data_IF_344237504287
#
_entry.id   IF_344237504287
#
_cell.length_a   1.000
_cell.length_b   1.000
_cell.length_c   1.000
_cell.angle_alpha   90.00
_cell.angle_beta   90.00
_cell.angle_gamma   90.00
#
_symmetry.space_group_name_H-M   'P 1'
#
loop_
_entity.id
_entity.type
_entity.pdbx_description
1 polymer ?
#
# COMPACT_ATOMS: atom_id res chain seq x y z
N UNK A 1 -15.36 7.78 0.29
CA UNK A 1 -15.49 6.50 -1.06
C UNK A 1 -13.92 5.57 -1.25
N UNK A 2 -12.91 6.30 -0.19
CA UNK A 2 -11.50 5.12 -0.69
C UNK A 2 -11.51 4.11 -0.45
N UNK A 3 -12.37 3.62 0.94
CA UNK A 3 -12.34 2.43 1.67
C UNK A 3 -13.19 1.20 0.89
N UNK A 4 -14.01 1.52 -0.23
CA UNK A 4 -14.47 0.94 -0.88
C UNK A 4 -14.01 0.47 -1.98
N UNK A 5 -13.19 1.64 -2.64
CA UNK A 5 -12.04 1.26 -4.06
C UNK A 5 -11.12 0.62 -3.61
N UNK A 6 -10.41 1.08 -3.06
CA UNK A 6 -9.03 0.76 -2.60
C UNK A 6 -8.67 -0.16 -1.00
N UNK A 7 -9.57 -0.30 0.06
CA UNK A 7 -9.50 -0.68 1.01
C UNK A 7 -9.73 -2.07 1.08
N UNK A 8 -10.35 -2.60 0.03
CA UNK A 8 -9.74 -4.76 -0.73
C UNK A 8 -9.08 -4.74 -0.94
N UNK A 9 -8.47 -3.82 -1.59
CA UNK A 9 -6.87 -4.23 -1.87
C UNK A 9 -5.78 -4.29 -1.01
N UNK A 10 -5.82 -3.29 -0.19
CA UNK A 10 -4.90 -2.70 0.93
C UNK A 10 -5.42 -3.57 2.46
N UNK A 11 -6.69 -4.47 2.25
CA UNK A 11 -6.81 -5.42 3.44
C UNK A 11 -5.93 -6.88 2.92
N UNK A 12 -6.04 -7.15 1.58
CA UNK A 12 -5.27 -8.79 1.13
C UNK A 12 -3.68 -8.04 1.26
N UNK A 13 -3.21 -7.02 0.62
CA UNK A 13 -1.86 -6.44 0.99
C UNK A 13 -1.66 -6.72 2.35
N UNK A 14 -2.20 -6.21 3.27
CA UNK A 14 -1.96 -6.77 4.95
C UNK A 14 -1.87 -8.02 5.43
N UNK A 15 -2.83 -9.14 4.62
CA UNK A 15 -2.92 -10.05 5.23
C UNK A 15 -2.13 -11.11 4.41
N UNK A 16 -1.44 -10.86 2.85
CA UNK A 16 -0.58 -11.52 2.53
C UNK A 16 0.85 -11.02 3.44
N UNK A 17 1.07 -10.26 4.04
CA UNK A 17 2.45 -9.41 4.58
C UNK A 17 2.30 -10.43 5.95
N UNK A 18 0.84 -10.35 6.59
CA UNK A 18 0.84 -11.51 7.78
C UNK A 18 1.24 -12.91 7.79
N UNK A 19 0.91 -13.23 6.54
CA UNK A 19 1.16 -14.54 6.04
C UNK A 19 2.38 -15.02 5.89
N UNK A 20 3.52 -13.82 5.52
CA UNK A 20 4.46 -14.18 5.41
C UNK A 20 5.06 -13.94 6.62
N UNK A 21 4.52 -13.28 7.65
CA UNK A 21 5.50 -13.01 9.05
C UNK A 21 5.22 -14.59 9.86
N UNK A 22 3.83 -15.28 9.67
CA UNK A 22 3.72 -16.14 10.03
C UNK A 22 4.76 -17.37 9.39
N UNK A 23 5.12 -17.48 8.51
CA UNK A 23 6.19 -18.53 7.57
C UNK A 23 4.62 -19.17 7.42
N UNK A 24 3.64 -19.33 6.73
CA UNK A 24 3.06 -20.23 6.12
C UNK A 24 3.66 -20.66 4.76
N UNK A 25 3.69 -22.31 4.63
CA UNK A 25 4.40 -22.80 3.16
C UNK A 25 3.79 -22.10 2.23
N UNK A 26 2.74 -21.38 1.72
CA UNK A 26 2.75 -20.73 0.55
C UNK A 26 2.71 -19.13 0.43
N UNK A 27 3.53 -18.55 0.62
CA UNK A 27 4.02 -17.19 0.70
C UNK A 27 4.73 -17.00 -0.69
N UNK A 28 4.48 -15.96 -1.49
CA UNK A 28 5.07 -14.87 -2.61
C UNK A 28 5.78 -14.16 -2.02
N UNK A 29 6.79 -14.22 -2.69
CA UNK A 29 7.98 -12.93 -2.37
C UNK A 29 8.12 -11.62 -2.95
N UNK A 30 7.28 -11.82 -3.55
CA UNK A 30 6.06 -10.09 -4.53
C UNK A 30 4.94 -11.25 -5.65
N UNK A 31 4.20 -10.04 -5.63
CA UNK A 31 2.90 -9.94 -5.37
C UNK A 31 2.86 -8.96 -6.42
N UNK A 32 2.13 -8.90 -7.57
CA UNK A 32 1.91 -7.74 -8.79
C UNK A 32 0.72 -8.02 -9.13
N UNK A 33 0.08 -6.64 -9.18
CA UNK A 33 -1.26 -6.17 -9.47
C UNK A 33 -1.58 -5.24 -10.91
N UNK A 34 -1.55 -5.92 -12.10
CA UNK A 34 -2.10 -4.49 -13.04
C UNK A 34 -3.90 -3.80 -12.60
N UNK A 35 -3.74 -2.85 -13.23
CA UNK A 35 -4.73 -2.15 -12.86
C UNK A 35 -4.90 -0.37 -13.33
N UNK A 36 -5.56 0.32 -12.83
CA UNK A 36 -5.85 1.68 -13.29
C UNK A 36 -5.35 2.93 -12.41
N UNK A 37 -5.07 3.81 -13.23
CA UNK A 37 -4.89 5.10 -12.07
C UNK A 37 -6.27 5.37 -11.17
N UNK A 38 -7.27 4.88 -11.14
CA UNK A 38 -8.54 4.99 -10.67
C UNK A 38 -8.48 3.99 -9.50
N UNK A 39 -7.43 2.92 -9.13
CA UNK A 39 -6.76 2.71 -8.36
C UNK A 39 -6.18 2.66 -7.75
N UNK A 40 -4.99 3.63 -8.35
CA UNK A 40 -3.82 4.25 -7.02
C UNK A 40 -4.54 5.38 -6.83
N UNK A 41 -4.87 6.37 -7.42
CA UNK A 41 -5.40 7.63 -6.64
C UNK A 41 -6.07 7.18 -4.96
N UNK A 42 -7.23 6.34 -5.08
CA UNK A 42 -7.82 6.18 -3.65
C UNK A 42 -6.40 5.40 -2.90
N UNK A 43 -5.47 4.61 -2.90
CA UNK A 43 -4.31 4.12 -2.22
C UNK A 43 -3.63 5.24 -1.82
N UNK A 44 -3.38 6.29 -2.59
CA UNK A 44 -2.50 7.48 -2.09
C UNK A 44 -3.32 8.54 -1.40
N UNK A 45 -4.89 8.62 -1.46
CA UNK A 45 -5.87 9.18 -0.42
C UNK A 45 -5.80 8.29 0.95
N UNK A 46 -5.60 7.02 0.65
CA UNK A 46 -6.18 6.39 1.92
C UNK A 46 -4.68 6.56 2.78
N UNK A 47 -3.55 6.94 2.17
CA UNK A 47 -1.81 7.29 2.65
C UNK A 47 -1.46 8.00 3.66
N UNK A 48 -3.04 9.22 2.85
CA UNK A 48 -2.95 10.48 2.62
C UNK A 48 -1.93 11.24 2.32
N UNK A 49 -1.03 11.15 1.19
CA UNK A 49 -0.14 11.55 0.42
C UNK A 49 -0.29 11.65 -1.46
N UNK A 50 -1.69 11.82 -1.58
CA UNK A 50 -2.02 11.95 -2.74
C UNK A 50 -1.73 13.60 -3.45
N UNK A 51 -2.23 14.60 -2.25
CA UNK A 51 -1.82 15.77 -3.20
C UNK A 51 -0.10 16.49 -2.91
N UNK A 52 0.59 15.15 -2.08
CA UNK A 52 2.23 15.44 -2.01
C UNK A 52 2.73 15.17 -3.16
N UNK A 53 2.43 13.67 -3.72
CA UNK A 53 2.64 13.06 -4.94
C UNK A 53 2.53 13.14 -5.98
N UNK A 54 0.89 13.85 -6.07
CA UNK A 54 -0.27 14.30 -7.47
C UNK A 54 -0.41 15.64 -7.09
N UNK A 55 0.52 16.58 -6.95
CA UNK A 55 -0.41 18.04 -6.78
C UNK A 55 -1.36 18.61 -8.29
N UNK A 56 -1.93 19.41 -7.41
CA UNK A 56 -2.85 20.01 -8.73
C UNK A 56 -3.99 19.29 -9.43
N UNK A 57 -4.04 18.46 -8.79
CA UNK A 57 -5.66 17.15 -9.34
C UNK A 57 -4.82 16.20 -10.61
N UNK A 58 -3.48 16.37 -10.72
CA UNK A 58 -2.53 15.63 -11.76
C UNK A 58 -2.85 13.75 -11.69
N UNK A 59 -3.46 13.35 -12.40
CA UNK A 59 -3.44 11.92 -12.14
C UNK A 59 -1.79 11.28 -12.68
N UNK A 60 -1.88 9.78 -11.66
CA UNK A 60 -0.95 9.15 -12.39
C UNK A 60 -0.54 9.01 -13.94
N UNK A 61 0.49 8.98 -14.16
CA UNK A 61 1.45 8.40 -15.52
C UNK A 61 1.13 7.11 -16.21
N UNK A 62 1.36 6.88 -17.36
CA UNK A 62 1.03 5.83 -17.99
C UNK A 62 2.71 4.92 -16.93
N UNK A 63 1.92 3.79 -16.81
CA UNK A 63 3.24 3.19 -15.89
C UNK A 63 3.26 3.21 -14.40
N UNK A 64 2.80 4.33 -14.05
CA UNK A 64 2.50 4.91 -12.57
C UNK A 64 2.58 3.22 -11.78
N UNK A 65 3.14 3.40 -10.40
CA UNK A 65 2.95 2.29 -9.83
C UNK A 65 3.01 2.56 -7.98
N UNK A 66 2.57 1.88 -7.35
CA UNK A 66 2.71 1.59 -5.81
C UNK A 66 3.13 0.45 -5.28
N UNK A 67 4.30 0.68 -5.33
CA UNK A 67 5.19 -0.49 -3.92
C UNK A 67 4.91 -0.57 -2.77
N UNK A 68 4.35 -1.82 -1.75
CA UNK A 68 4.72 -1.54 -0.54
C UNK A 68 5.81 -2.92 -0.20
N UNK A 69 6.97 -2.55 0.69
CA UNK A 69 7.70 -3.68 0.73
C UNK A 69 7.52 -3.88 2.36
N UNK A 70 7.58 -5.48 2.66
CA UNK A 70 7.70 -5.80 4.23
C UNK A 70 9.29 -6.37 4.80
N UNK A 71 9.88 -5.66 5.23
CA UNK A 71 11.30 -5.83 6.00
C UNK A 71 11.25 -6.54 7.18
N UNK A 72 11.96 -7.30 7.21
CA UNK A 72 12.47 -7.75 8.63
C UNK A 72 13.57 -7.48 9.54
N UNK A 73 13.59 -6.70 10.25
CA UNK A 73 15.10 -5.96 10.47
C UNK A 73 16.00 -7.05 12.10
N UNK A 74 17.02 -6.83 11.93
CA UNK A 74 17.84 -7.76 13.01
C UNK A 74 17.33 -8.33 14.10
N UNK A 75 16.65 -7.32 14.94
CA UNK A 75 15.71 -7.67 16.35
C UNK A 75 14.42 -8.32 15.91
N UNK A 76 14.24 -8.49 14.72
CA UNK A 76 12.69 -9.72 14.81
C UNK A 76 11.83 -8.57 14.07
N UNK A 77 11.78 -7.41 14.61
CA UNK A 77 10.42 -6.53 13.89
C UNK A 77 10.72 -6.74 12.80
N UNK A 78 9.55 -5.86 12.24
CA UNK A 78 8.70 -6.01 10.98
C UNK A 78 8.34 -4.05 10.53
N UNK A 79 8.61 -4.09 9.72
CA UNK A 79 8.55 -2.89 8.86
C UNK A 79 8.18 -2.66 7.44
N UNK A 80 7.43 -1.16 7.14
CA UNK A 80 6.92 -1.39 6.11
C UNK A 80 7.46 -0.01 5.23
N UNK A 81 7.90 -0.51 4.10
CA UNK A 81 7.97 0.73 2.95
C UNK A 81 7.55 1.06 1.90
N UNK A 82 7.06 2.50 1.50
CA UNK A 82 5.93 2.23 0.66
C UNK A 82 6.70 3.29 -0.48
N UNK A 83 6.81 3.26 -2.05
CA UNK A 83 7.27 3.23 -2.90
C UNK A 83 6.25 4.18 -3.83
N UNK A 84 6.76 5.43 -4.65
CA UNK A 84 6.08 5.40 -5.92
C UNK A 84 6.53 5.89 -6.71
N UNK A 85 6.71 5.11 -8.21
CA UNK A 85 7.37 5.44 -9.48
C UNK A 85 6.20 6.33 -10.04
N UNK A 86 6.90 7.71 -10.29
CA UNK A 86 6.00 8.19 -11.05
C UNK A 86 5.67 7.65 -12.90
N UNK A 87 7.03 7.13 -13.32
CA UNK A 87 6.68 6.50 -14.96
C UNK A 87 8.07 5.61 -14.83
N UNK A 88 7.98 5.32 -16.22
CA UNK A 88 9.48 3.90 -16.76
C UNK A 88 10.98 5.04 -16.59
N UNK A 89 10.43 6.74 -16.48
CA UNK A 89 12.04 7.43 -16.63
C UNK A 89 12.18 8.25 -15.29
N UNK A 90 11.67 8.44 -14.96
CA UNK A 90 11.60 8.93 -13.11
C UNK A 90 11.97 8.19 -12.48
N UNK A 91 13.14 8.53 -11.27
CA UNK A 91 13.10 8.19 -10.17
C UNK A 91 12.01 7.56 -9.40
N UNK A 92 12.19 6.57 -8.18
CA UNK A 92 11.50 6.24 -7.13
C UNK A 92 11.20 7.26 -6.15
N UNK A 93 10.09 7.24 -5.53
CA UNK A 93 9.80 8.11 -4.52
C UNK A 93 9.52 7.14 -3.18
N UNK A 94 10.09 7.64 -2.39
CA UNK A 94 9.98 7.07 -0.75
C UNK A 94 9.15 7.61 -0.13
N UNK A 95 7.62 7.41 -0.27
CA UNK A 95 6.29 8.19 0.57
C UNK A 95 5.96 7.80 1.65
N UNK A 96 7.32 6.54 2.57
CA UNK A 96 6.76 6.22 4.00
C UNK A 96 6.53 7.49 5.04
N UNK A 97 7.64 8.16 5.13
CA UNK A 97 7.80 9.56 5.99
C UNK A 97 6.32 9.95 5.98
N UNK A 98 5.66 10.03 4.67
CA UNK A 98 5.04 11.07 4.52
C UNK A 98 3.50 10.64 4.42
N UNK A 99 3.46 9.41 4.83
CA UNK A 99 2.04 8.37 5.14
C UNK A 99 1.26 9.12 6.73
N UNK A 100 0.28 9.74 6.91
CA UNK A 100 -0.61 10.20 8.29
C UNK A 100 -0.52 8.65 9.13
N UNK A 101 0.17 8.99 10.17
CA UNK A 101 -0.16 8.08 11.41
C UNK A 101 1.50 7.05 11.18
N UNK A 102 1.93 7.52 10.38
CA UNK A 102 3.71 6.57 11.01
C UNK A 102 4.55 7.38 10.88
N UNK A 103 5.68 6.89 11.65
CA UNK A 103 6.94 8.01 12.28
C UNK A 103 7.58 8.57 10.60
N UNK A 104 7.92 9.59 10.83
CA UNK A 104 8.71 10.56 10.03
C UNK A 104 9.93 10.06 9.44
N UNK A 105 10.05 8.44 9.07
CA UNK A 105 11.20 7.96 8.99
C UNK A 105 10.72 7.41 7.37
N UNK A 106 11.86 6.70 6.75
CA UNK A 106 11.55 5.74 5.66
C UNK A 106 11.05 4.37 6.05
N UNK A 107 10.78 4.14 7.02
CA UNK A 107 10.59 3.12 7.64
C UNK A 107 9.05 3.22 8.56
N UNK A 108 7.86 2.50 8.33
CA UNK A 108 6.79 2.70 9.66
C UNK A 108 6.95 1.02 9.95
N UNK A 109 6.82 1.15 11.54
CA UNK A 109 6.50 -0.38 12.25
C UNK A 109 5.11 -1.22 11.73
N UNK A 110 5.55 -2.26 11.15
CA UNK A 110 4.35 -2.79 10.52
C UNK A 110 3.11 -3.18 11.31
N UNK A 111 2.96 -3.53 12.94
CA UNK A 111 1.84 -2.68 13.96
C UNK A 111 0.94 -1.45 13.85
N UNK A 112 1.80 -0.30 13.68
CA UNK A 112 1.57 1.01 13.47
C UNK A 112 1.14 1.32 12.05
N UNK A 113 1.18 0.38 10.69
CA UNK A 113 1.07 0.70 9.81
C UNK A 113 -0.81 -0.27 9.49
N UNK A 114 -0.70 -1.24 10.02
CA UNK A 114 -1.75 -2.05 10.27
C UNK A 114 -3.05 -1.45 11.09
N UNK A 115 -2.29 -0.50 11.90
CA UNK A 115 -3.35 -0.27 13.12
C UNK A 115 -3.89 1.14 12.76
N UNK A 116 -2.94 2.53 11.88
CA UNK A 116 -3.57 3.13 10.71
C UNK A 116 -4.62 2.66 9.99
N UNK A 117 -4.15 1.68 9.51
CA UNK A 117 -4.99 1.19 8.15
C UNK A 117 -6.61 1.00 8.75
N UNK A 118 -6.66 0.40 9.80
CA UNK A 118 -7.97 -0.11 9.95
C UNK A 118 -9.14 0.36 9.65
N UNK A 119 -9.36 2.22 9.51
CA UNK A 119 -9.91 2.66 9.48
C UNK A 119 -10.44 2.83 8.40
N UNK A 120 -9.68 2.33 7.14
CA UNK A 120 -10.12 1.70 5.91
C UNK A 120 -10.29 0.73 5.33
N UNK A 121 -9.95 -0.09 6.19
CA UNK A 121 -10.19 -2.17 6.00
C UNK A 121 -11.71 -1.83 5.89
N UNK A 122 -12.47 -2.95 4.62
CA UNK A 122 -14.06 -2.80 4.95
C UNK A 122 -14.08 -4.23 5.62
N UNK A 123 -15.36 -4.04 6.45
CA UNK A 123 -15.19 -4.84 7.72
C UNK A 123 -16.41 -6.69 7.51
N UNK A 124 -17.01 -6.30 6.24
CA UNK A 124 -17.98 -6.74 5.66
C UNK A 124 -17.94 -6.41 3.86
N UNK A 125 -17.32 -7.64 3.19
CA UNK A 125 -17.63 -7.15 1.89
C UNK A 125 -17.82 -8.85 1.61
N UNK A 126 -18.88 -8.96 1.08
CA UNK A 126 -19.93 -10.37 0.15
C UNK A 126 -18.79 -10.25 -0.89
N UNK A 127 -17.71 -10.89 -0.82
CA UNK A 127 -16.92 -11.65 -2.17
C UNK A 127 -17.82 -12.20 -3.58
N UNK A 128 -18.41 -11.07 -3.88
CA UNK A 128 -18.79 -11.33 -5.30
C UNK A 128 -18.40 -11.57 -5.82
N UNK A 129 -17.36 -12.94 -6.25
CA UNK A 129 -16.08 -12.99 -7.32
C UNK A 129 -16.92 -12.23 -8.73
N UNK A 130 -16.23 -10.77 -8.81
CA UNK A 130 -16.36 -10.52 -10.14
C UNK A 130 -14.54 -10.87 -10.47
N UNK A 131 -14.71 -12.25 -11.40
CA UNK A 131 -14.09 -12.57 -12.52
C UNK A 131 -13.79 -11.88 -13.36
N UNK A 132 -12.56 -10.81 -13.43
CA UNK A 132 -12.26 -9.80 -14.40
C UNK A 132 -12.10 -10.56 -15.75
#
# INVERSE_FOLDING_TARGET
MNKLRAGTLLKTWINDMKAMISQNNETYKAIFYSAHDTTIIPLLRIFDVKDKLLPNLADPDFVANVVLELWKKDDGSYVVKAFYYPNSIAGTINFTSMISGCPPTDECPFDIFVNRCKSYLPDNIDLVLVTL
#
